data_IF_859903123634
#
_entry.id   IF_859903123634
#
_cell.length_a   1.000
_cell.length_b   1.000
_cell.length_c   1.000
_cell.angle_alpha   90.00
_cell.angle_beta   90.00
_cell.angle_gamma   90.00
#
_symmetry.space_group_name_H-M   'P 1'
#
loop_
_entity.id
_entity.type
_entity.pdbx_description
1 polymer ?
#
# COMPACT_ATOMS: atom_id res chain seq x y z
N UNK A 1 -10.83 -6.68 3.46
CA UNK A 1 -10.27 -6.02 2.69
C UNK A 1 -9.78 -7.13 1.66
N UNK A 2 -9.47 -7.31 0.57
CA UNK A 2 -9.05 -8.35 -0.46
C UNK A 2 -7.78 -7.75 -1.29
N UNK A 3 -6.79 -7.90 -1.33
CA UNK A 3 -5.66 -7.37 -2.26
C UNK A 3 -4.97 -8.26 -3.18
N UNK A 4 -5.06 -8.35 -4.65
CA UNK A 4 -4.58 -8.78 -5.97
C UNK A 4 -2.64 -9.09 -5.33
N UNK A 5 -2.54 -10.13 -6.19
CA UNK A 5 -1.06 -10.31 -6.52
C UNK A 5 -0.31 -9.27 -6.69
N UNK A 6 -0.47 -8.01 -7.29
CA UNK A 6 -0.03 -7.11 -7.10
C UNK A 6 0.45 -6.41 -6.00
N UNK A 7 -0.43 -6.24 -4.86
CA UNK A 7 0.17 -5.75 -3.83
C UNK A 7 0.89 -7.25 -3.25
N UNK A 8 0.90 -8.12 -3.53
CA UNK A 8 1.43 -9.12 -2.92
C UNK A 8 2.73 -8.96 -2.98
N UNK A 9 3.56 -8.57 -4.62
CA UNK A 9 4.18 -8.66 -5.17
C UNK A 9 5.25 -7.67 -4.73
N UNK A 10 4.52 -6.17 -4.63
CA UNK A 10 5.55 -5.03 -4.58
C UNK A 10 5.11 -4.38 -3.10
N UNK A 11 4.30 -4.96 -2.10
CA UNK A 11 3.87 -4.40 -1.25
C UNK A 11 3.77 -5.45 0.04
N UNK A 12 4.42 -6.91 0.20
CA UNK A 12 4.49 -7.68 0.85
C UNK A 12 3.93 -7.20 2.43
N UNK A 13 4.62 -6.39 2.76
CA UNK A 13 4.34 -5.81 4.14
C UNK A 13 2.85 -5.46 4.29
N UNK A 14 2.08 -4.37 3.35
CA UNK A 14 1.24 -4.22 3.65
C UNK A 14 0.36 -4.78 3.22
N UNK A 15 0.58 -5.99 2.13
CA UNK A 15 -0.60 -7.33 1.65
C UNK A 15 -0.60 -8.14 3.12
N UNK A 16 0.32 -8.25 4.24
CA UNK A 16 -0.03 -8.93 5.37
C UNK A 16 -0.49 -8.08 6.02
N UNK A 17 -1.00 -6.88 6.13
CA UNK A 17 -1.51 -5.97 6.79
C UNK A 17 -3.24 -6.21 6.30
N UNK A 18 -3.61 -6.55 5.12
CA UNK A 18 -4.88 -6.20 5.17
C UNK A 18 -6.07 -6.76 5.37
N UNK A 19 -5.84 -7.60 6.54
CA UNK A 19 -6.82 -8.37 7.26
C UNK A 19 -7.04 -7.86 9.08
N UNK A 20 -5.88 -6.95 9.27
CA UNK A 20 -5.94 -6.14 10.72
C UNK A 20 -6.32 -4.71 10.88
N UNK A 21 -6.22 -4.38 11.70
CA UNK A 21 -6.80 -2.78 12.03
C UNK A 21 -5.74 -1.67 11.42
N UNK A 22 -4.34 -2.47 10.96
CA UNK A 22 -3.56 -1.38 10.23
C UNK A 22 -4.01 -1.29 8.60
N UNK A 23 -5.02 -2.20 8.14
CA UNK A 23 -4.96 -1.98 6.75
C UNK A 23 -5.43 -0.52 6.58
N UNK A 24 -6.37 0.08 7.01
CA UNK A 24 -6.66 1.63 6.88
C UNK A 24 -5.26 2.31 6.76
N UNK A 25 -4.18 2.51 7.61
CA UNK A 25 -3.19 2.67 7.71
C UNK A 25 -2.50 3.02 6.50
N UNK A 26 -2.23 1.63 5.98
CA UNK A 26 -1.72 0.71 4.85
C UNK A 26 -1.97 1.83 3.86
N UNK A 27 -3.33 1.73 3.61
CA UNK A 27 -3.75 2.45 2.22
C UNK A 27 -3.79 3.76 2.28
N UNK A 28 -3.71 4.38 3.50
CA UNK A 28 -3.47 5.97 3.21
C UNK A 28 -2.23 6.28 3.14
N UNK A 29 -0.64 5.62 3.35
CA UNK A 29 0.22 5.68 2.87
C UNK A 29 0.41 5.63 1.87
N UNK A 30 0.00 4.77 1.11
CA UNK A 30 -0.20 4.18 -0.14
C UNK A 30 -0.78 5.05 -1.12
N UNK A 31 -1.72 5.70 -0.72
CA UNK A 31 -2.24 7.04 -1.41
C UNK A 31 -1.61 8.19 -1.09
N UNK A 32 -0.63 8.30 -0.03
CA UNK A 32 0.24 9.69 -0.04
C UNK A 32 0.98 9.23 -1.26
N UNK A 33 1.57 8.33 -0.95
CA UNK A 33 3.12 8.12 -2.26
C UNK A 33 2.65 8.67 -3.29
N UNK A 34 1.08 7.51 -3.72
CA UNK A 34 0.95 7.56 -5.38
C UNK A 34 0.59 9.02 -5.28
N UNK A 35 -0.26 10.11 -4.99
CA UNK A 35 -0.60 11.28 -4.88
C UNK A 35 -2.21 11.26 -4.93
N UNK A 36 -2.58 9.85 -4.18
CA UNK A 36 -4.27 9.86 -4.60
C UNK A 36 -5.07 10.17 -3.55
N UNK A 37 -6.39 10.06 -3.91
CA UNK A 37 -7.50 10.54 -2.65
C UNK A 37 -7.36 9.66 -1.38
N UNK A 38 -7.57 9.89 -0.03
CA UNK A 38 -7.57 8.95 1.27
C UNK A 38 -8.22 7.96 0.67
N UNK A 39 -9.23 8.32 -0.08
CA UNK A 39 -10.42 7.20 0.16
C UNK A 39 -10.60 6.20 -1.43
N UNK A 40 -9.08 6.13 -1.59
CA UNK A 40 -8.78 5.58 -2.95
C UNK A 40 -9.11 3.51 -2.27
N UNK A 41 -9.47 3.17 -3.26
CA UNK A 41 -9.76 1.43 -2.80
C UNK A 41 -8.23 1.09 -3.42
N UNK A 42 -8.25 -0.37 -2.71
CA UNK A 42 -6.80 -1.22 -3.60
C UNK A 42 -7.01 -1.60 -5.28
N UNK A 43 -7.90 -1.46 -5.04
CA UNK A 43 -8.54 -2.14 -6.87
C UNK A 43 -7.91 -0.91 -7.76
N UNK A 44 -8.60 0.31 -7.32
CA UNK A 44 -8.31 1.38 -8.08
C UNK A 44 -6.96 1.35 -7.77
N UNK A 45 -6.23 1.13 -6.91
CA UNK A 45 -4.58 1.62 -6.80
C UNK A 45 -3.89 0.39 -7.66
N UNK A 46 -4.25 -0.55 -7.83
CA UNK A 46 -3.85 -1.90 -8.95
C UNK A 46 -4.35 -1.24 -10.40
N UNK A 47 -5.09 -0.88 -10.48
CA UNK A 47 -5.54 -0.48 -11.57
C UNK A 47 -4.48 1.07 -12.15
N UNK A 48 -4.46 1.43 -11.20
CA UNK A 48 -3.46 2.44 -11.95
C UNK A 48 -1.82 2.09 -12.20
N UNK A 49 -1.71 1.07 -11.38
CA UNK A 49 -0.65 1.06 -11.37
C UNK A 49 -0.19 -0.32 -12.70
N UNK A 50 -1.35 -0.65 -12.88
CA UNK A 50 -1.50 -1.86 -14.06
C UNK A 50 -1.17 -0.58 -15.69
N UNK A 51 -1.88 0.58 -15.45
CA UNK A 51 -2.31 1.53 -16.49
C UNK A 51 -0.51 2.32 -16.76
N UNK A 52 -0.02 2.37 -15.33
CA UNK A 52 1.24 3.37 -15.34
C UNK A 52 1.96 2.73 -14.56
N UNK A 53 2.71 1.57 -15.21
CA UNK A 53 3.46 0.62 -14.24
C UNK A 53 5.20 1.09 -13.47
N UNK A 54 5.12 2.56 -13.92
CA UNK A 54 6.22 3.49 -13.66
C UNK A 54 6.10 4.10 -11.98
N UNK A 55 4.94 3.63 -11.62
CA UNK A 55 4.35 3.70 -10.40
C UNK A 55 4.64 2.76 -9.17
N UNK A 56 4.88 1.58 -9.80
CA UNK A 56 5.11 0.55 -8.91
C UNK A 56 6.49 1.10 -7.87
N UNK A 57 7.31 1.80 -8.49
CA UNK A 57 8.25 2.06 -7.64
C UNK A 57 7.77 3.11 -6.18
N UNK A 58 6.47 3.82 -6.52
CA UNK A 58 6.19 4.52 -5.59
C UNK A 58 5.28 3.69 -4.52
N UNK A 59 4.79 2.81 -4.71
CA UNK A 59 4.10 1.40 -4.15
C UNK A 59 5.51 0.64 -3.02
N UNK A 60 6.16 0.56 -4.09
CA UNK A 60 7.10 -0.36 -2.90
C UNK A 60 7.97 0.83 -1.90
N UNK A 61 7.92 2.17 -2.26
CA UNK A 61 8.16 3.47 -1.02
C UNK A 61 6.95 3.05 0.07
N UNK A 62 6.07 3.33 -0.44
CA UNK A 62 5.23 3.07 0.27
C UNK A 62 4.72 1.70 1.40
N UNK A 63 5.07 0.84 1.17
CA UNK A 63 5.85 -0.33 1.46
C UNK A 63 6.94 -0.49 2.59
N UNK A 64 7.83 -0.01 2.48
CA UNK A 64 9.04 0.61 3.14
C UNK A 64 8.60 1.15 4.32
N UNK A 65 7.97 2.56 3.99
CA UNK A 65 7.53 3.80 4.89
C UNK A 65 6.72 3.18 6.30
N UNK A 66 5.47 2.19 5.39
CA UNK A 66 4.77 1.28 6.27
C UNK A 66 5.33 0.54 7.05
N UNK A 67 6.52 -0.29 6.89
CA UNK A 67 7.25 -1.03 7.75
C UNK A 67 7.99 -0.28 8.73
N UNK A 68 8.54 0.83 8.76
CA UNK A 68 9.09 1.71 9.34
C UNK A 68 8.16 2.27 10.56
N UNK A 69 6.96 2.78 9.71
CA UNK A 69 5.61 3.25 10.85
C UNK A 69 5.51 2.12 12.09
N UNK A 70 5.17 0.87 11.33
CA UNK A 70 5.08 -0.43 12.37
C UNK A 70 6.16 -0.75 13.52
N UNK A 71 7.07 -0.29 13.20
CA UNK A 71 8.56 -0.71 14.02
C UNK A 71 8.01 0.40 14.98
N UNK A 72 8.35 1.61 14.96
CA UNK A 72 7.97 2.33 15.68
C UNK A 72 7.01 2.62 16.49
N UNK A 73 5.93 2.10 16.48
CA UNK A 73 4.98 1.48 16.98
C UNK A 73 4.85 0.05 18.24
N UNK A 74 5.63 -0.43 17.60
CA UNK A 74 6.30 -1.62 18.24
C UNK A 74 6.95 -1.58 19.75
N UNK A 75 7.37 -0.32 20.17
CA UNK A 75 8.22 -0.09 21.23
C UNK A 75 7.55 -0.06 22.39
#
# INVERSE_FOLDING_TARGET
MKLGSLFKSLAPTIASAAGSPLAGMALSIVAKNLNLPKNTTANEIEDLIEREPEKATLLKQADLEFRTRIKEMEI
#
